data_IF_020720090110
#
_entry.id   IF_020720090110
#
_cell.length_a   1.000
_cell.length_b   1.000
_cell.length_c   1.000
_cell.angle_alpha   90.00
_cell.angle_beta   90.00
_cell.angle_gamma   90.00
#
_symmetry.space_group_name_H-M   'P 1'
#
loop_
_entity.id
_entity.type
_entity.pdbx_description
1 polymer ?
#
# COMPACT_ATOMS: atom_id res chain seq x y z
N UNK A 1 17.51 -4.58 0.19
CA UNK A 1 15.69 -4.16 0.92
C UNK A 1 16.17 -3.28 1.73
N UNK A 2 16.16 -1.89 2.17
CA UNK A 2 15.52 -1.74 3.48
C UNK A 2 14.75 -1.94 3.79
N UNK A 3 14.07 -1.94 5.34
CA UNK A 3 13.04 -1.90 5.91
C UNK A 3 13.03 -0.78 7.01
N UNK A 4 11.67 0.16 6.80
CA UNK A 4 11.39 1.21 8.11
C UNK A 4 10.50 0.97 8.87
N UNK A 5 11.14 0.72 10.24
CA UNK A 5 10.05 0.14 11.24
C UNK A 5 9.46 1.61 12.03
N UNK A 6 8.13 1.10 12.54
CA UNK A 6 7.63 2.44 13.20
C UNK A 6 7.58 1.66 14.17
N UNK A 7 8.03 2.68 15.29
CA UNK A 7 7.89 2.48 16.97
C UNK A 7 6.40 2.21 17.24
N UNK A 8 5.70 0.77 16.85
CA UNK A 8 5.18 -0.18 17.91
C UNK A 8 4.81 -1.10 17.40
N UNK A 9 5.61 -2.44 17.70
CA UNK A 9 5.33 -3.88 16.65
C UNK A 9 3.61 -4.24 16.59
N UNK A 10 2.68 -3.82 16.91
CA UNK A 10 1.23 -4.06 16.81
C UNK A 10 0.52 -3.10 16.00
N UNK A 11 1.07 -1.83 16.05
CA UNK A 11 0.43 -0.50 15.54
C UNK A 11 1.26 0.29 14.17
N UNK A 12 2.17 -0.52 13.32
CA UNK A 12 2.78 -0.68 12.49
C UNK A 12 2.90 -1.85 11.46
N UNK A 13 2.28 -0.96 9.84
CA UNK A 13 2.70 -1.64 8.60
C UNK A 13 4.04 -1.59 8.46
N UNK A 14 4.54 -2.80 7.78
CA UNK A 14 5.37 -2.69 6.73
C UNK A 14 5.43 -2.35 5.62
N UNK A 15 6.08 -1.11 5.22
CA UNK A 15 6.13 -0.74 3.90
C UNK A 15 7.15 -1.30 2.82
N UNK A 16 7.13 -1.91 1.90
CA UNK A 16 8.19 -2.21 1.25
C UNK A 16 7.93 -1.36 -0.23
N UNK A 17 9.23 -1.00 -0.87
CA UNK A 17 9.26 -0.30 -2.42
C UNK A 17 10.30 -1.24 -2.95
N UNK A 18 9.61 -2.03 -3.58
CA UNK A 18 10.84 -2.38 -4.86
C UNK A 18 10.98 -1.90 -6.47
N UNK A 19 11.89 -1.18 -6.74
CA UNK A 19 12.73 -0.56 -8.05
C UNK A 19 12.44 -1.73 -8.65
N UNK A 20 11.80 -1.57 -9.82
CA UNK A 20 12.10 -2.44 -11.37
C UNK A 20 12.59 -1.67 -12.19
N UNK A 21 12.94 -2.56 -13.29
CA UNK A 21 13.10 -1.57 -14.11
C UNK A 21 12.85 -1.19 -15.38
N UNK A 22 11.18 -0.79 -15.32
CA UNK A 22 10.01 -0.21 -15.93
C UNK A 22 9.51 0.90 -15.02
N UNK A 23 9.04 0.51 -13.45
CA UNK A 23 8.35 0.49 -12.88
C UNK A 23 8.21 0.48 -11.41
N UNK A 24 8.23 0.93 -10.26
CA UNK A 24 8.62 0.88 -9.04
C UNK A 24 7.02 0.54 -7.87
N UNK A 25 7.30 -0.20 -7.47
CA UNK A 25 5.95 -0.73 -6.49
C UNK A 25 6.07 -0.27 -5.07
N UNK A 26 5.40 0.21 -4.75
CA UNK A 26 5.05 0.79 -3.10
C UNK A 26 4.05 -0.11 -2.64
N UNK A 27 4.28 -1.01 -1.56
CA UNK A 27 3.47 -1.87 -0.91
C UNK A 27 3.17 -1.35 0.17
N UNK A 28 1.47 -1.16 0.32
CA UNK A 28 1.02 -0.34 1.66
C UNK A 28 1.74 1.03 1.86
N UNK A 29 1.30 2.07 3.11
CA UNK A 29 1.58 3.03 2.95
C UNK A 29 1.58 3.35 5.01
N UNK A 30 1.54 2.76 4.95
CA UNK A 30 0.93 2.88 6.73
C UNK A 30 0.36 3.68 7.35
N UNK A 31 0.30 4.48 7.98
CA UNK A 31 -1.03 4.96 9.02
C UNK A 31 -1.42 6.57 8.63
N UNK A 32 -0.51 6.88 7.82
CA UNK A 32 -0.46 8.24 7.31
C UNK A 32 -0.01 9.47 7.50
N UNK A 33 0.46 9.00 9.09
CA UNK A 33 1.14 10.17 10.19
C UNK A 33 2.09 10.46 10.02
N UNK A 34 2.87 10.23 8.84
CA UNK A 34 3.95 10.94 8.12
C UNK A 34 3.79 10.85 6.68
N UNK A 35 4.40 11.74 5.78
CA UNK A 35 4.14 11.71 4.54
C UNK A 35 5.66 11.34 3.89
N UNK A 36 5.06 9.78 3.39
CA UNK A 36 5.55 9.09 2.18
C UNK A 36 6.00 9.55 1.16
N UNK A 37 5.60 10.18 0.16
CA UNK A 37 6.01 10.22 -1.20
C UNK A 37 6.93 11.28 -0.96
N UNK A 38 7.80 12.15 -0.65
CA UNK A 38 9.38 12.47 -0.56
C UNK A 38 10.53 11.44 -0.17
N UNK A 39 10.08 10.48 0.39
CA UNK A 39 10.60 9.28 0.45
C UNK A 39 10.70 8.56 -0.79
N UNK A 40 9.63 8.00 -0.83
CA UNK A 40 9.42 6.98 -1.87
C UNK A 40 10.29 7.90 -3.30
N UNK A 41 10.02 9.21 -3.26
CA UNK A 41 10.80 9.86 -4.75
C UNK A 41 11.90 10.02 -4.82
N UNK A 42 12.15 10.22 -3.42
CA UNK A 42 14.02 10.38 -3.41
C UNK A 42 14.50 8.82 -3.76
N UNK A 43 13.95 7.38 -3.46
CA UNK A 43 14.34 6.30 -4.11
C UNK A 43 13.84 5.72 -5.95
N UNK A 44 13.38 6.71 -6.22
CA UNK A 44 12.52 6.04 -7.73
C UNK A 44 12.04 7.58 -8.02
N UNK A 45 12.48 7.40 -9.46
CA UNK A 45 12.53 8.35 -10.55
C UNK A 45 11.48 7.63 -11.82
N UNK A 46 11.16 5.95 -11.46
CA UNK A 46 10.33 5.67 -12.30
C UNK A 46 9.13 5.92 -12.29
N UNK A 47 7.78 5.67 -13.39
CA UNK A 47 6.32 5.71 -12.85
C UNK A 47 6.20 4.65 -11.57
N UNK A 48 5.74 4.95 -10.43
CA UNK A 48 5.10 4.63 -9.12
C UNK A 48 3.59 3.95 -9.00
N UNK A 49 3.46 2.49 -9.03
CA UNK A 49 2.44 1.98 -8.53
C UNK A 49 2.34 2.01 -6.84
N UNK A 50 1.40 2.53 -6.38
CA UNK A 50 0.96 1.72 -4.95
C UNK A 50 -0.03 0.66 -4.47
N UNK A 51 0.41 -0.12 -3.99
CA UNK A 51 -0.26 -1.48 -4.11
C UNK A 51 -0.73 -1.49 -3.08
N UNK A 52 -1.91 -1.67 -2.54
CA UNK A 52 -2.66 -1.98 -1.16
C UNK A 52 -2.90 -3.28 -0.81
N UNK A 53 -2.79 -3.78 0.20
CA UNK A 53 -2.72 -5.49 0.60
C UNK A 53 -4.27 -5.35 0.92
N UNK A 54 -4.73 -4.18 1.36
CA UNK A 54 -6.05 -4.33 1.83
C UNK A 54 -6.30 -3.12 2.76
N UNK A 55 -7.68 -2.56 2.86
CA UNK A 55 -7.97 -1.53 3.27
C UNK A 55 -8.18 -1.37 5.11
N UNK A 56 -7.41 -1.67 5.67
CA UNK A 56 -7.47 -1.49 7.09
C UNK A 56 -6.18 -0.28 7.33
N UNK A 57 -6.66 0.74 8.06
CA UNK A 57 -6.07 2.12 8.21
C UNK A 57 -4.42 2.21 8.11
N UNK A 58 -3.94 1.14 8.71
CA UNK A 58 -2.42 1.29 8.81
C UNK A 58 -1.71 0.83 7.31
N UNK A 59 -2.34 0.16 6.44
CA UNK A 59 -1.83 -0.13 5.51
C UNK A 59 -2.35 1.06 4.35
N UNK A 60 -3.49 1.66 4.39
CA UNK A 60 -4.03 3.02 3.73
C UNK A 60 -3.77 4.25 4.20
N UNK A 61 -3.04 4.65 5.15
CA UNK A 61 -3.32 5.82 5.95
C UNK A 61 -2.44 7.14 4.97
N UNK A 62 -1.42 6.51 3.92
CA UNK A 62 -0.58 7.58 3.21
C UNK A 62 -1.15 7.18 1.88
N UNK A 63 -2.26 6.43 1.52
CA UNK A 63 -2.18 5.89 -0.02
C UNK A 63 -2.89 7.70 -1.15
N UNK A 64 -3.61 8.41 -0.06
CA UNK A 64 -3.70 9.07 -0.51
C UNK A 64 -3.03 10.04 -1.51
N UNK A 65 -1.76 10.28 -1.05
CA UNK A 65 -0.38 10.40 -1.87
C UNK A 65 -0.36 10.28 -3.00
N UNK A 66 -0.64 9.29 -3.29
CA UNK A 66 -0.28 8.79 -4.96
C UNK A 66 -1.18 8.82 -5.62
N UNK A 67 -0.66 8.70 -6.77
CA UNK A 67 -2.06 9.17 -7.89
C UNK A 67 -2.48 7.40 -8.74
N UNK A 68 -1.52 6.52 -8.71
CA UNK A 68 -1.51 4.90 -9.25
C UNK A 68 -1.61 4.21 -8.23
N UNK A 69 -2.99 4.01 -7.87
CA UNK A 69 -3.38 3.14 -6.51
C UNK A 69 -4.11 1.13 -7.27
N UNK A 70 -3.67 0.69 -6.40
CA UNK A 70 -4.55 -0.51 -7.03
C UNK A 70 -4.55 -1.50 -5.30
N UNK A 71 -6.15 -2.14 -5.41
CA UNK A 71 -6.08 -2.75 -4.31
C UNK A 71 -7.25 -4.07 -4.63
N UNK A 72 -6.97 -5.12 -4.63
CA UNK A 72 -8.33 -5.69 -4.20
C UNK A 72 -9.77 -5.58 -4.62
N UNK A 73 -10.64 -6.04 -5.37
CA UNK A 73 -11.84 -5.49 -5.92
C UNK A 73 -12.44 -4.87 -4.88
N UNK A 74 -12.86 -5.85 -3.91
CA UNK A 74 -13.72 -5.85 -2.71
C UNK A 74 -13.55 -4.60 -1.80
N UNK A 75 -12.30 -4.76 -1.90
CA UNK A 75 -11.85 -3.69 -1.30
C UNK A 75 -11.55 -2.06 -1.73
N UNK A 76 -11.78 -1.85 -2.79
CA UNK A 76 -12.01 -0.83 -3.64
C UNK A 76 -12.83 0.29 -3.54
N UNK A 77 -14.16 -0.02 -2.15
CA UNK A 77 -15.31 1.35 -2.24
C UNK A 77 -14.71 1.37 -0.32
N UNK A 78 -14.37 0.98 0.63
CA UNK A 78 -13.26 1.06 1.53
C UNK A 78 -12.37 2.28 1.29
N UNK A 79 -11.68 1.82 0.23
CA UNK A 79 -10.62 2.62 -0.13
C UNK A 79 -10.59 3.79 -0.65
N UNK A 80 -12.06 4.38 -1.76
CA UNK A 80 -12.08 5.54 -2.26
C UNK A 80 -12.81 6.25 -0.70
N UNK A 81 -13.75 5.67 0.03
CA UNK A 81 -14.29 6.32 1.23
C UNK A 81 -13.92 5.59 2.55
N UNK A 82 -12.85 5.77 3.07
CA UNK A 82 -12.59 5.40 4.61
C UNK A 82 -13.38 5.88 5.59
N UNK A 83 -14.32 5.41 6.11
CA UNK A 83 -14.91 5.75 7.74
C UNK A 83 -14.15 5.05 9.02
N UNK A 84 -13.99 4.77 10.29
CA UNK A 84 -14.00 3.95 10.93
C UNK A 84 -14.94 3.02 11.30
N UNK A 85 -15.91 2.98 10.75
CA UNK A 85 -16.51 1.69 10.98
C UNK A 85 -16.00 0.58 9.88
N UNK A 86 -15.25 0.84 8.91
CA UNK A 86 -15.39 0.10 7.35
C UNK A 86 -13.98 -0.83 7.68
N UNK A 87 -14.72 -2.11 8.74
CA UNK A 87 -14.00 -2.88 8.91
C UNK A 87 -14.15 -4.45 7.87
N UNK A 88 -13.72 -4.15 6.25
CA UNK A 88 -13.77 -5.83 5.45
C UNK A 88 -13.09 -6.99 6.52
N UNK A 89 -13.05 -6.87 7.31
CA UNK A 89 -12.16 -8.02 8.29
C UNK A 89 -12.74 -9.34 7.94
N UNK A 90 -12.38 -9.96 6.85
CA UNK A 90 -12.29 -11.00 6.67
C UNK A 90 -10.82 -11.05 6.03
N UNK A 91 -9.80 -12.12 6.73
CA UNK A 91 -8.76 -12.59 6.65
C UNK A 91 -8.79 -13.49 5.76
N UNK A 92 -8.64 -13.40 4.74
CA UNK A 92 -7.96 -14.11 3.32
C UNK A 92 -6.72 -13.45 2.90
N UNK A 93 -5.55 -14.59 3.37
CA UNK A 93 -4.16 -14.22 2.73
C UNK A 93 -4.28 -14.35 1.43
N UNK A 94 -3.94 -13.04 1.05
CA UNK A 94 -3.86 -13.00 -0.14
C UNK A 94 -2.77 -13.65 -0.79
N UNK A 95 -2.89 -15.05 -1.38
CA UNK A 95 -1.74 -16.07 -2.39
C UNK A 95 -1.00 -14.95 -3.26
N UNK A 96 0.33 -15.39 -3.63
CA UNK A 96 1.35 -14.13 -3.95
C UNK A 96 0.58 -14.52 -5.60
N UNK A 97 -0.34 -15.29 -5.82
CA UNK A 97 -0.91 -15.41 -6.86
C UNK A 97 -2.33 -14.31 -7.30
N UNK A 98 -2.63 -13.75 -6.64
CA UNK A 98 -3.57 -12.54 -6.27
C UNK A 98 -2.80 -11.43 -6.26
N UNK A 99 -1.92 -11.16 -6.35
CA UNK A 99 -0.98 -9.72 -6.12
C UNK A 99 -0.32 -9.72 -7.49
N UNK A 100 -0.25 -11.00 -8.16
CA UNK A 100 0.43 -11.00 -9.64
C UNK A 100 -0.47 -10.63 -10.58
N UNK A 101 -1.67 -11.00 -10.22
CA UNK A 101 -3.22 -10.49 -11.23
C UNK A 101 -3.46 -8.97 -11.45
N UNK A 102 -2.96 -8.24 -10.94
CA UNK A 102 -3.25 -6.73 -11.35
C UNK A 102 -2.04 -5.83 -11.75
N UNK A 103 -1.60 -7.00 -12.67
CA UNK A 103 -0.30 -6.24 -13.41
C UNK A 103 -0.26 -6.92 -14.96
N UNK A 104 -1.55 -7.28 -15.46
CA UNK A 104 -1.43 -7.37 -17.05
C UNK A 104 -2.79 -7.69 -17.60
N UNK A 105 -2.92 -6.45 -18.79
CA UNK A 105 -3.54 -6.09 -20.07
C UNK A 105 -2.59 -5.38 -20.48
#
# INVERSE_FOLDING_TARGET
MESFESANPLDGCNIWLVVGSTASLLIDTGTGVAPLAPLVSAQSNRRLICLLTHSHYDHIGGAHEFADRCIHAPEAKVLADPTPEAHPGHFESLTLSQILSVGRE
#
